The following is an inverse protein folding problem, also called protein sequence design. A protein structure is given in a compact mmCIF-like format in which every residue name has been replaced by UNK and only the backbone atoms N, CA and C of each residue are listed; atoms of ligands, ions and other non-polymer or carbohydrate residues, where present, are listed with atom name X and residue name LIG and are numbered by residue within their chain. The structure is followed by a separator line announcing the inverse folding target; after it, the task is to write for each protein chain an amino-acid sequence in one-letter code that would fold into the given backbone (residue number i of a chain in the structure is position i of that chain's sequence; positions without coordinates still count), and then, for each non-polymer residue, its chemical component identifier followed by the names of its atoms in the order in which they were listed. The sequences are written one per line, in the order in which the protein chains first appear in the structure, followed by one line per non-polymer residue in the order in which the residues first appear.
data_IF_618599353424
#
_entry.id   IF_618599353424
#
_cell.length_a   1.000
_cell.length_b   1.000
_cell.length_c   1.000
_cell.angle_alpha   90.00
_cell.angle_beta   90.00
_cell.angle_gamma   90.00
#
_symmetry.space_group_name_H-M   'P 1'
#
loop_
_entity.id
_entity.type
_entity.pdbx_description
1 polymer ?
#
# COMPACT_ATOMS: atom_id res chain seq x y z
N UNK A 1 15.95 8.94 3.40
CA UNK A 1 14.89 8.18 4.37
C UNK A 1 14.83 6.90 5.03
N UNK A 2 14.44 6.67 5.76
CA UNK A 2 13.96 5.92 6.71
C UNK A 2 14.43 4.22 6.36
N UNK A 3 15.22 4.21 6.48
CA UNK A 3 16.10 2.59 6.61
C UNK A 3 15.13 1.30 7.29
N UNK A 4 14.65 2.01 8.23
CA UNK A 4 14.28 1.17 9.31
C UNK A 4 12.52 1.07 8.84
N UNK A 5 11.87 1.95 7.88
CA UNK A 5 10.81 1.62 7.37
C UNK A 5 11.25 0.11 6.60
N UNK A 6 11.94 1.02 5.58
CA UNK A 6 12.12 -0.06 4.61
C UNK A 6 12.45 -1.84 4.84
N UNK A 7 13.07 -1.82 5.95
CA UNK A 7 13.63 -3.00 6.72
C UNK A 7 12.32 -4.01 7.03
N UNK A 8 11.29 -3.09 7.40
CA UNK A 8 10.00 -3.34 8.06
C UNK A 8 8.95 -3.84 6.63
N UNK A 9 8.74 -3.05 5.72
CA UNK A 9 8.48 -3.40 4.79
C UNK A 9 8.74 -4.91 4.07
N UNK A 10 10.28 -5.05 3.80
CA UNK A 10 11.16 -6.29 3.79
C UNK A 10 10.31 -7.33 4.46
N UNK A 11 10.37 -7.27 5.87
CA UNK A 11 9.69 -7.83 6.81
C UNK A 11 8.15 -8.22 6.31
N UNK A 12 7.38 -7.39 5.71
CA UNK A 12 5.90 -8.00 5.37
C UNK A 12 5.14 -6.76 5.93
N UNK A 13 5.96 -5.89 6.68
CA UNK A 13 5.13 -3.80 6.39
C UNK A 13 3.83 -4.02 5.27
N UNK A 14 3.08 -4.12 5.50
CA UNK A 14 1.44 -3.21 4.38
C UNK A 14 1.02 -2.51 4.68
N UNK A 15 0.73 -1.78 4.05
CA UNK A 15 -0.33 0.00 4.34
C UNK A 15 -1.86 -0.97 5.25
N UNK A 16 -2.31 -0.55 5.91
CA UNK A 16 -3.69 -0.87 6.58
C UNK A 16 -4.53 0.17 6.33
N UNK A 17 -5.77 -0.58 6.24
CA UNK A 17 -7.11 0.30 6.54
C UNK A 17 -8.12 0.77 7.54
N UNK A 18 -8.12 1.80 7.83
CA UNK A 18 -9.09 2.45 9.07
C UNK A 18 -10.30 2.53 8.73
N UNK A 19 -10.65 2.39 7.35
CA UNK A 19 -12.25 1.99 6.45
C UNK A 19 -12.30 0.62 5.83
N UNK A 20 -13.25 0.63 5.70
CA UNK A 20 -14.00 -0.82 4.90
C UNK A 20 -13.70 -0.41 3.58
N UNK A 21 -13.06 -0.94 2.60
CA UNK A 21 -12.63 -1.09 1.31
C UNK A 21 -13.08 -2.12 0.43
N UNK A 22 -13.93 -1.86 -0.69
CA UNK A 22 -14.39 -2.75 -1.49
C UNK A 22 -13.59 -4.23 -1.60
N UNK A 23 -13.70 -5.37 -1.68
CA UNK A 23 -12.71 -6.43 -1.42
C UNK A 23 -12.21 -7.09 -2.89
N UNK A 24 -12.65 -6.06 -4.29
CA UNK A 24 -12.11 -6.33 -5.63
C UNK A 24 -10.75 -5.37 -5.48
N UNK A 25 -10.69 -4.18 -5.07
CA UNK A 25 -9.92 -3.44 -4.46
C UNK A 25 -9.24 -3.81 -3.64
N UNK A 26 -8.90 -4.26 -2.81
CA UNK A 26 -8.09 -5.09 -1.75
C UNK A 26 -7.29 -6.07 -2.51
N UNK A 27 -8.43 -6.89 -3.14
CA UNK A 27 -7.40 -7.84 -3.66
C UNK A 27 -6.73 -7.44 -4.86
N UNK A 28 -6.62 -6.28 -5.39
CA UNK A 28 -6.05 -5.78 -6.39
C UNK A 28 -4.87 -4.99 -5.65
N UNK A 29 -4.88 -4.52 -4.63
CA UNK A 29 -3.69 -3.91 -3.60
C UNK A 29 -2.94 -5.15 -3.25
N UNK A 30 -3.42 -6.02 -2.53
CA UNK A 30 -2.81 -7.41 -2.33
C UNK A 30 -2.26 -8.18 -3.36
N UNK A 31 -2.30 -8.15 -4.65
CA UNK A 31 -1.55 -8.11 -5.58
C UNK A 31 -0.35 -7.56 -6.03
N UNK A 32 -0.26 -6.23 -5.67
CA UNK A 32 0.35 -5.30 -6.29
C UNK A 32 1.53 -5.06 -5.37
N UNK A 33 1.14 -5.17 -4.18
CA UNK A 33 2.01 -5.59 -3.00
C UNK A 33 2.87 -6.97 -2.47
N UNK A 34 2.36 -7.90 -3.68
CA UNK A 34 3.20 -9.28 -3.29
C UNK A 34 4.75 -9.08 -2.93
N UNK A 35 5.49 -9.91 -1.86
CA UNK A 35 6.65 -10.18 -2.17
C UNK A 35 7.21 -10.67 -3.14
N UNK A 36 6.94 -11.66 -3.89
CA UNK A 36 7.34 -12.19 -4.92
C UNK A 36 6.68 -11.31 -6.17
N UNK A 37 7.94 -11.15 -7.16
CA UNK A 37 7.87 -10.16 -8.31
C UNK A 37 6.59 -10.53 -9.49
N UNK A 38 6.76 -11.98 -9.53
CA UNK A 38 5.79 -12.70 -10.45
C UNK A 38 4.70 -12.92 -10.15
N UNK A 39 4.02 -12.74 -8.77
CA UNK A 39 2.98 -12.16 -8.29
C UNK A 39 1.84 -11.50 -8.78
N UNK A 40 2.76 -10.00 -9.23
CA UNK A 40 2.46 -8.62 -8.88
C UNK A 40 2.18 -8.23 -10.78
N UNK A 41 0.80 -7.77 -10.80
CA UNK A 41 0.60 -7.36 -11.89
C UNK A 41 1.40 -6.64 -12.98
N UNK A 42 1.14 -6.70 -13.83
CA UNK A 42 2.26 -5.06 -14.82
C UNK A 42 1.11 -4.16 -14.81
N UNK A 43 1.63 -3.22 -15.31
CA UNK A 43 1.04 -1.63 -15.28
C UNK A 43 -0.09 -1.77 -15.84
N UNK A 44 -0.42 -2.49 -17.43
CA UNK A 44 -1.42 -2.90 -18.09
C UNK A 44 -2.45 -3.66 -17.67
N UNK A 45 -2.11 -4.84 -17.12
CA UNK A 45 -3.05 -5.26 -16.31
C UNK A 45 -4.14 -4.96 -15.18
N UNK A 46 -2.98 -3.63 -14.31
CA UNK A 46 -3.85 -2.81 -13.75
C UNK A 46 -4.83 -1.58 -14.07
N UNK A 47 -3.75 -1.17 -15.19
CA UNK A 47 -4.83 -0.40 -16.30
C UNK A 47 -6.24 -0.74 -16.78
N UNK A 48 -6.12 -1.76 -17.77
CA UNK A 48 -7.01 -2.88 -18.15
C UNK A 48 -8.31 -3.12 -16.81
N UNK A 49 -7.56 -3.60 -16.26
CA UNK A 49 -8.92 -4.06 -14.22
C UNK A 49 -9.44 -2.46 -14.05
N UNK A 50 -8.71 -1.58 -13.77
CA UNK A 50 -9.01 -0.42 -13.34
C UNK A 50 -10.16 0.61 -14.31
N UNK A 51 -9.97 -0.06 -15.44
CA UNK A 51 -11.11 0.76 -17.10
C UNK A 51 -11.92 -0.46 -17.30
N UNK A 52 -12.06 -1.28 -16.65
CA UNK A 52 -13.25 -2.10 -16.88
C UNK A 52 -14.00 -1.96 -15.88
N UNK A 53 -13.73 -1.77 -14.70
CA UNK A 53 -14.36 -1.78 -13.52
C UNK A 53 -14.88 0.15 -13.55
N UNK A 54 -14.48 0.92 -14.13
CA UNK A 54 -15.05 1.91 -14.22
C UNK A 54 -15.96 2.12 -15.45
N UNK A 55 -15.93 1.31 -16.57
CA UNK A 55 -16.80 1.12 -17.37
C UNK A 55 -17.84 0.45 -16.86
N UNK A 56 -17.61 -1.10 -16.40
CA UNK A 56 -18.85 -1.73 -15.73
C UNK A 56 -19.61 -0.81 -14.12
N UNK A 57 -18.93 0.36 -13.86
CA UNK A 57 -19.75 0.67 -12.62
C UNK A 57 -20.85 1.82 -12.98
N UNK A 58 -20.94 2.00 -14.96
CA UNK A 58 -21.55 3.18 -15.58
C UNK A 58 -22.72 2.31 -16.37
N UNK A 59 -22.54 1.02 -16.58
CA UNK A 59 -23.41 0.36 -17.60
C UNK A 59 -24.30 -1.08 -16.71
N UNK A 60 -25.75 -0.23 -16.26
CA UNK A 60 -26.22 -1.50 -15.43
C UNK A 60 -26.78 -2.61 -16.08
N UNK A 61 -26.33 -3.45 -17.28
CA UNK A 61 -25.99 -3.99 -18.18
C UNK A 61 -24.89 -4.80 -18.11
N UNK A 62 -23.78 -4.46 -17.64
CA UNK A 62 -22.39 -5.35 -17.45
C UNK A 62 -23.04 -6.15 -16.10
N UNK A 63 -22.40 -7.78 -16.59
CA UNK A 63 -22.35 -8.41 -15.40
C UNK A 63 -21.63 -7.94 -14.43
N UNK A 64 -20.46 -7.13 -14.25
CA UNK A 64 -20.03 -6.29 -13.25
C UNK A 64 -20.48 -5.52 -12.57
N UNK A 65 -21.30 -4.41 -13.00
CA UNK A 65 -22.21 -3.58 -12.75
C UNK A 65 -22.29 -3.56 -10.93
N UNK A 66 -23.33 -4.94 -11.06
CA UNK A 66 -23.78 -5.24 -9.27
C UNK A 66 -22.39 -5.65 -8.63
N UNK A 67 -21.59 -5.91 -9.13
CA UNK A 67 -20.75 -6.39 -8.08
C UNK A 67 -19.58 -5.38 -8.00
N UNK A 68 -19.53 -4.58 -8.54
CA UNK A 68 -18.73 -2.98 -8.28
C UNK A 68 -19.48 -2.29 -7.12
N UNK A 69 -20.67 -1.98 -7.76
CA UNK A 69 -21.38 -0.73 -7.11
C UNK A 69 -21.95 -1.61 -5.73
N UNK A 70 -22.48 -2.58 -5.16
CA UNK A 70 -22.54 -3.21 -4.55
C UNK A 70 -21.65 -3.04 -3.24
N UNK A 71 -20.56 -3.52 -3.78
CA UNK A 71 -19.34 -3.67 -2.94
C UNK A 71 -18.59 -2.23 -2.52
N UNK A 72 -18.99 -1.00 -3.16
CA UNK A 72 -18.71 0.66 -2.93
C UNK A 72 -19.75 0.75 -1.90
N UNK A 73 -21.10 0.26 -2.40
CA UNK A 73 -22.63 0.90 -1.37
C UNK A 73 -21.99 0.27 -0.02
N UNK A 74 -21.94 -0.53 -0.24
CA UNK A 74 -21.41 -1.56 1.08
C UNK A 74 -20.46 -1.14 2.21
N UNK A 75 -19.66 -0.96 1.83
CA UNK A 75 -18.12 0.26 2.11
C UNK A 75 -18.42 1.11 2.89
N UNK A 76 -19.29 1.99 1.68
CA UNK A 76 -19.67 3.16 2.56
C UNK A 76 -20.75 3.79 3.15
N UNK A 77 -22.04 2.56 3.76
CA UNK A 77 -22.88 2.36 4.87
C UNK A 77 -22.31 2.32 5.36
N UNK A 78 -21.04 1.32 5.92
CA UNK A 78 -20.18 0.75 7.07
C UNK A 78 -19.39 1.97 7.42
N UNK A 79 -18.95 2.64 6.36
CA UNK A 79 -17.92 3.72 6.73
C UNK A 79 -18.64 4.79 7.68
N UNK A 80 -19.71 5.28 6.85
CA UNK A 80 -20.60 6.32 7.47
C UNK A 80 -21.22 6.13 8.94
N UNK A 81 -21.52 4.75 9.53
CA UNK A 81 -22.16 3.76 10.73
C UNK A 81 -21.23 4.42 11.88
N UNK A 82 -19.82 4.01 11.02
CA UNK A 82 -18.49 4.47 11.80
C UNK A 82 -18.17 6.07 12.07
N UNK A 83 -18.32 6.55 11.44
CA UNK A 83 -18.09 7.83 11.34
C UNK A 83 -19.69 8.49 12.53
N UNK A 84 -20.46 7.97 12.22
CA UNK A 84 -21.68 8.36 13.56
C UNK A 84 -21.42 8.37 14.55
N UNK A 85 -21.01 6.96 14.70
CA UNK A 85 -20.53 6.88 16.21
C UNK A 85 -19.19 7.27 16.84
N UNK A 86 -18.06 7.73 16.45
CA UNK A 86 -17.44 8.72 16.50
C UNK A 86 -17.53 9.81 16.25
N UNK A 87 -17.59 10.99 17.56
CA UNK A 87 -17.76 12.12 17.46
C UNK A 87 -16.78 13.06 16.71
N UNK A 88 -16.11 12.63 15.98
CA UNK A 88 -15.31 13.64 15.13
C UNK A 88 -15.68 13.71 13.48
N UNK A 89 -16.22 14.96 13.27
CA UNK A 89 -16.97 15.68 12.08
C UNK A 89 -15.66 15.37 10.99
N UNK A 90 -15.56 14.56 10.52
CA UNK A 90 -15.16 14.40 8.65
C UNK A 90 -14.49 12.85 8.30
N UNK A 91 -14.62 12.63 6.88
CA UNK A 91 -14.51 11.86 6.56
C UNK A 91 -12.75 11.52 6.08
N UNK A 92 -12.01 12.46 7.41
CA UNK A 92 -11.16 13.36 6.71
C UNK A 92 -9.88 11.89 7.25
N UNK A 93 -9.35 12.37 5.69
CA UNK A 93 -7.96 11.41 5.20
C UNK A 93 -7.43 12.55 5.24
N UNK A 94 -6.98 13.11 6.26
CA UNK A 94 -5.70 14.02 7.28
C UNK A 94 -4.42 13.16 6.35
N UNK A 95 -4.26 13.60 5.75
CA UNK A 95 -2.97 12.82 4.63
C UNK A 95 -1.85 13.75 5.29
N UNK A 96 -1.36 13.72 6.33
CA UNK A 96 -0.64 14.04 6.85
C UNK A 96 0.71 13.66 6.48
N UNK A 97 1.49 14.75 5.54
CA UNK A 97 2.77 14.35 4.69
C UNK A 97 3.94 14.08 5.18
N UNK A 98 4.73 13.52 5.70
CA UNK A 98 6.22 14.24 6.20
C UNK A 98 6.54 15.20 5.59
N UNK A 99 7.13 16.13 6.40
CA UNK A 99 8.03 17.48 6.05
C UNK A 99 9.02 16.90 4.80
N UNK A 100 9.78 15.53 4.80
CA UNK A 100 10.90 14.94 4.56
C UNK A 100 10.09 13.50 3.12
N UNK A 101 9.20 13.89 2.77
CA UNK A 101 8.53 12.97 1.96
C UNK A 101 8.97 13.53 0.59
N UNK A 102 9.50 12.53 -0.42
CA UNK A 102 9.84 12.65 -1.61
C UNK A 102 8.37 12.06 -2.50
N UNK A 103 7.89 12.78 -3.63
CA UNK A 103 6.66 12.19 -4.50
C UNK A 103 7.55 11.76 -5.53
N UNK A 104 8.60 12.86 -5.70
CA UNK A 104 9.75 12.06 -7.22
C UNK A 104 10.32 10.39 -7.21
N UNK A 105 10.27 9.68 -8.20
CA UNK A 105 11.00 8.91 -8.46
C UNK A 105 12.64 8.54 -8.38
N UNK A 106 12.86 8.01 -7.05
CA UNK A 106 14.58 7.91 -7.02
C UNK A 106 14.64 6.74 -6.51
N UNK A 107 15.90 6.52 -6.99
CA UNK A 107 16.65 4.85 -6.41
C UNK A 107 16.72 4.88 -4.71
N UNK A 108 16.22 4.02 -4.44
CA UNK A 108 16.71 3.63 -3.12
C UNK A 108 17.90 2.70 -2.54
N UNK A 109 18.83 3.14 -2.36
CA UNK A 109 20.28 2.66 -2.17
C UNK A 109 20.48 2.33 -0.94
N UNK A 110 19.86 0.75 0.07
CA UNK A 110 19.80 0.41 1.25
C UNK A 110 20.70 -0.55 1.04
N UNK A 111 21.98 -0.63 1.33
CA UNK A 111 22.49 -2.27 1.16
C UNK A 111 22.37 -2.87 2.73
N UNK A 112 22.37 -4.30 2.23
CA UNK A 112 21.75 -5.20 3.49
C UNK A 112 20.88 -5.64 3.73
N UNK A 113 19.49 -5.20 3.02
CA UNK A 113 17.66 -5.39 3.30
C UNK A 113 17.53 -6.53 3.24
N UNK A 114 16.86 -7.18 4.22
CA UNK A 114 16.25 -8.79 4.34
C UNK A 114 15.55 -9.12 2.98
N UNK A 115 15.44 -10.40 2.51
CA UNK A 115 14.99 -10.74 1.67
C UNK A 115 13.10 -10.42 2.22
N UNK A 116 12.67 -10.11 0.95
CA UNK A 116 11.40 -9.35 0.50
C UNK A 116 10.61 -10.91 1.46
N UNK A 117 9.47 -10.63 1.99
CA UNK A 117 8.51 -12.15 2.39
C UNK A 117 7.71 -11.32 2.65
N UNK A 118 6.01 -11.85 2.15
CA UNK A 118 4.48 -11.20 3.09
C UNK A 118 4.14 -11.36 4.13
N UNK A 119 3.17 -10.64 5.02
CA UNK A 119 2.58 -10.66 6.18
C UNK A 119 1.78 -12.55 6.38
N UNK A 120 2.23 -12.88 6.99
CA UNK A 120 1.65 -14.49 7.25
C UNK A 120 0.23 -14.09 7.40
N UNK A 121 -0.87 -12.79 7.90
CA UNK A 121 -1.99 -12.52 8.35
C UNK A 121 -2.61 -11.50 7.05
N UNK A 122 -1.53 -10.71 6.26
CA UNK A 122 -1.59 -10.12 5.22
C UNK A 122 -3.16 -10.82 4.15
N UNK A 123 -3.01 -12.05 3.86
CA UNK A 123 -3.73 -12.99 2.84
C UNK A 123 -5.15 -13.66 3.55
N UNK A 124 -4.99 -13.61 4.81
CA UNK A 124 -6.06 -14.58 5.35
C UNK A 124 -7.34 -14.01 5.71
N UNK A 125 -7.39 -12.64 5.40
CA UNK A 125 -8.28 -11.99 6.07
C UNK A 125 -9.32 -11.21 4.82
N UNK A 126 -10.12 -11.91 3.90
CA UNK A 126 -10.71 -11.07 2.75
C UNK A 126 -11.59 -9.87 3.16
N UNK A 127 -11.85 -9.55 4.34
CA UNK A 127 -12.91 -8.30 4.63
C UNK A 127 -12.43 -7.70 5.32
N UNK A 128 -11.45 -7.12 5.64
CA UNK A 128 -10.95 -5.93 6.31
C UNK A 128 -9.18 -6.18 6.73
N UNK A 129 -8.22 -5.40 6.47
CA UNK A 129 -6.47 -5.29 6.59
C UNK A 129 -6.58 -4.82 8.11
N UNK A 130 -6.99 -5.21 9.33
CA UNK A 130 -7.51 -4.94 10.69
C UNK A 130 -7.00 -6.46 11.39
N UNK A 131 -5.46 -6.91 11.05
CA UNK A 131 -4.99 -8.05 11.87
C UNK A 131 -4.06 -7.46 13.17
N UNK A 132 -4.79 -7.76 14.44
CA UNK A 132 -3.75 -6.89 15.64
C UNK A 132 -2.65 -8.04 15.75
N UNK A 133 -2.70 -9.27 15.12
CA UNK A 133 -1.44 -9.74 15.28
C UNK A 133 0.09 -9.68 14.47
N UNK A 134 -0.20 -9.16 13.50
CA UNK A 134 1.00 -8.40 13.16
C UNK A 134 1.42 -7.34 13.58
N UNK A 135 0.71 -6.76 14.58
CA UNK A 135 1.34 -5.84 15.14
C UNK A 135 2.13 -5.69 16.39
N UNK A 136 2.62 -7.24 17.03
CA UNK A 136 2.99 -7.73 17.95
C UNK A 136 4.43 -8.56 17.01
N UNK A 137 4.46 -8.97 16.18
CA UNK A 137 5.69 -9.48 15.23
C UNK A 137 6.54 -7.95 14.63
N UNK A 138 5.84 -7.22 14.69
CA UNK A 138 6.67 -5.84 14.53
C UNK A 138 8.02 -5.26 15.18
N UNK A 139 7.86 -5.87 16.66
CA UNK A 139 8.78 -5.73 17.35
C UNK A 139 10.39 -6.38 17.32
N UNK A 140 11.17 -5.87 16.38
CA UNK A 140 12.02 -5.90 14.95
C UNK A 140 13.50 -5.15 16.33
N UNK A 141 14.04 -5.75 16.39
CA UNK A 141 15.65 -5.30 17.13
C UNK A 141 16.46 -5.19 15.57
N UNK A 142 15.99 -3.72 15.62
CA UNK A 142 16.85 -3.61 14.55
C UNK A 142 18.20 -3.40 14.27
N UNK A 143 18.86 -3.02 15.72
CA UNK A 143 20.35 -3.00 16.15
C UNK A 143 21.09 -4.15 15.78
N UNK A 144 20.58 -5.03 15.43
CA UNK A 144 21.07 -6.57 14.77
C UNK A 144 21.11 -6.58 13.68
N UNK A 145 20.52 -5.62 12.79
CA UNK A 145 21.08 -5.67 11.18
C UNK A 145 22.21 -4.75 10.72
N UNK A 146 23.22 -5.21 10.05
CA UNK A 146 24.57 -4.70 10.03
C UNK A 146 24.01 -3.92 8.49
N UNK A 147 23.46 -2.65 8.84
CA UNK A 147 22.76 -1.78 7.14
C UNK A 147 23.13 -0.83 7.73
N UNK A 148 24.46 -0.18 6.64
CA UNK A 148 25.20 0.81 6.10
C UNK A 148 24.21 1.71 5.74
N UNK A 149 24.09 2.99 5.54
CA UNK A 149 24.01 3.73 4.50
C UNK A 149 24.79 4.79 4.07
N UNK A 150 24.96 3.91 2.75
CA UNK A 150 26.38 4.90 2.12
C UNK A 150 25.62 6.39 1.13
N UNK A 151 26.31 6.97 2.48
CA UNK A 151 25.83 8.62 1.98
C UNK A 151 26.77 8.97 0.48
N UNK A 152 26.48 8.95 -0.43
CA UNK A 152 27.17 9.55 -1.68
C UNK A 152 26.97 10.85 -1.59
N UNK A 153 27.82 11.78 -1.07
CA UNK A 153 28.21 12.90 -1.65
C UNK A 153 29.16 13.13 -2.66
N UNK A 154 28.70 12.65 -4.04
CA UNK A 154 29.15 13.02 -5.13
C UNK A 154 28.76 14.47 -5.77
N UNK A 155 30.01 15.45 -5.45
CA UNK A 155 29.86 16.77 -6.21
C UNK A 155 29.40 16.25 -7.81
N UNK A 156 28.42 17.41 -8.21
CA UNK A 156 28.42 17.42 -9.71
C UNK A 156 29.81 18.50 -10.03
N UNK A 157 31.14 17.64 -10.84
CA UNK A 157 31.47 18.54 -11.30
C UNK A 157 31.17 18.56 -13.20
N UNK A 158 30.72 19.57 -13.07
CA UNK A 158 30.21 19.95 -14.46
C UNK A 158 31.56 20.02 -15.40
N UNK A 159 31.23 19.37 -17.05
CA UNK A 159 32.10 19.50 -17.86
C UNK A 159 31.26 19.62 -18.88
N UNK A 160 30.69 21.28 -19.34
CA UNK A 160 30.49 21.58 -21.23
C UNK A 160 31.43 20.92 -21.65
N UNK A 161 30.95 21.13 -22.70
CA UNK A 161 31.74 20.83 -24.10
C UNK A 161 31.20 20.57 -24.99
N UNK A 162 30.68 21.66 -25.81
CA UNK A 162 30.75 22.18 -27.08
C UNK A 162 30.06 20.95 -28.01
#
# INVERSE_FOLDING_TARGET
HDINLAVKICKGLRPRFNIKVPKLIVHLIKKCLDANQFNRPKAEEIEKTLGNWFRESYDPKSNGYAEINNQIEEAEIINKKSLINNSTTSLGISYKTHSEAIYTSRLLNFSNLPEPKNSDDYYEKNNNIISMKFSESLQIDISRLNISKDDQNSKSEGKEKI
#
